data_IF_721592680154
#
_entry.id   IF_721592680154
#
_cell.length_a   1.000
_cell.length_b   1.000
_cell.length_c   1.000
_cell.angle_alpha   90.00
_cell.angle_beta   90.00
_cell.angle_gamma   90.00
#
_symmetry.space_group_name_H-M   'P 1'
#
loop_
_entity.id
_entity.type
_entity.pdbx_description
1 polymer ?
#
# COMPACT_ATOMS: atom_id res chain seq x y z
N UNK A 1 6.76 0.05 -4.80
CA UNK A 1 5.38 -0.38 -4.83
C UNK A 1 4.40 -0.48 -3.83
N UNK A 2 3.52 -0.38 -4.02
CA UNK A 2 1.90 -0.27 -3.34
C UNK A 2 1.56 -1.75 -3.75
N UNK A 3 1.82 -2.20 -2.30
CA UNK A 3 0.96 -3.64 -2.43
C UNK A 3 -0.59 -4.09 -2.13
N UNK A 4 -1.25 -5.21 -2.66
CA UNK A 4 -2.83 -5.07 -2.25
C UNK A 4 -2.81 -5.51 -0.44
N UNK A 5 -3.75 -5.47 -0.04
CA UNK A 5 -4.32 -6.07 1.29
C UNK A 5 -3.26 -7.52 1.92
N UNK A 6 -3.98 -8.32 0.69
CA UNK A 6 -3.44 -9.51 0.52
C UNK A 6 -1.98 -9.81 0.89
N UNK A 7 -1.34 -9.24 0.29
CA UNK A 7 0.32 -9.23 -0.04
C UNK A 7 0.90 -8.74 1.22
N UNK A 8 0.13 -7.86 1.45
CA UNK A 8 0.88 -7.29 3.28
C UNK A 8 0.76 -8.18 4.23
N UNK A 9 -0.58 -8.57 3.76
CA UNK A 9 -0.45 -9.86 5.40
C UNK A 9 -0.11 -10.77 4.94
N UNK A 10 0.49 -11.40 3.53
CA UNK A 10 1.21 -12.17 3.31
C UNK A 10 3.03 -12.05 3.58
N UNK A 11 3.55 -10.62 4.10
CA UNK A 11 4.68 -10.26 4.74
C UNK A 11 4.10 -10.46 6.24
N UNK A 12 2.96 -9.79 6.53
CA UNK A 12 3.07 -9.92 8.09
C UNK A 12 3.11 -11.34 8.21
N UNK A 13 2.45 -12.06 8.03
CA UNK A 13 2.72 -13.93 8.15
C UNK A 13 3.92 -14.28 8.35
N UNK A 14 5.18 -13.61 7.42
CA UNK A 14 6.30 -13.84 7.28
C UNK A 14 6.99 -13.65 8.56
N UNK A 15 6.80 -12.44 8.93
CA UNK A 15 7.60 -11.75 9.81
C UNK A 15 6.75 -12.04 11.58
N UNK A 16 6.04 -12.83 11.13
CA UNK A 16 4.69 -13.42 12.70
C UNK A 16 4.27 -12.05 12.78
N UNK A 17 3.90 -11.61 12.29
CA UNK A 17 2.91 -10.37 12.72
C UNK A 17 0.86 -11.23 12.82
N UNK A 18 0.75 -11.13 13.80
CA UNK A 18 -0.53 -11.55 14.23
C UNK A 18 -1.82 -10.79 13.39
N UNK A 19 -2.23 -11.79 12.71
CA UNK A 19 -3.38 -11.68 11.38
C UNK A 19 -4.58 -12.62 11.73
N UNK A 20 -5.51 -12.15 10.50
CA UNK A 20 -6.64 -12.96 10.43
C UNK A 20 -5.84 -13.91 9.18
N UNK A 21 -6.08 -15.28 8.85
CA UNK A 21 -5.59 -15.87 7.58
C UNK A 21 -7.31 -15.22 6.84
N UNK A 22 -6.84 -15.52 5.53
CA UNK A 22 -7.64 -15.04 4.17
C UNK A 22 -6.80 -15.75 3.23
N UNK A 23 -8.19 -16.04 2.04
CA UNK A 23 -7.77 -15.64 0.49
C UNK A 23 -8.40 -15.46 -0.24
N UNK A 24 -7.45 -15.01 -1.03
CA UNK A 24 -7.68 -14.17 -2.62
C UNK A 24 -8.46 -15.02 -3.64
N UNK A 25 -9.79 -14.33 -3.91
CA UNK A 25 -10.42 -15.08 -5.12
C UNK A 25 -10.59 -13.95 -6.32
N UNK A 26 -11.01 -14.02 -7.32
CA UNK A 26 -11.75 -13.07 -8.35
C UNK A 26 -13.40 -13.76 -8.88
N UNK A 27 -13.58 -14.56 -8.14
CA UNK A 27 -15.17 -15.16 -8.60
C UNK A 27 -16.25 -15.19 -7.65
N UNK A 28 -17.23 -15.10 -7.46
CA UNK A 28 -18.23 -15.20 -6.08
C UNK A 28 -18.01 -16.50 -5.98
N UNK A 29 -18.61 -17.72 -6.92
CA UNK A 29 -18.37 -18.61 -6.47
C UNK A 29 -17.28 -19.12 -5.34
N UNK A 30 -16.04 -19.08 -5.91
CA UNK A 30 -15.17 -19.31 -4.86
C UNK A 30 -14.90 -18.71 -3.88
N UNK A 31 -15.80 -17.17 -3.62
CA UNK A 31 -15.66 -16.48 -2.54
C UNK A 31 -16.27 -17.44 -1.09
N UNK A 32 -17.36 -17.74 -2.18
CA UNK A 32 -18.58 -18.82 -1.18
C UNK A 32 -17.79 -20.22 -0.85
N UNK A 33 -17.44 -20.58 -1.85
CA UNK A 33 -16.71 -22.03 -1.48
C UNK A 33 -15.35 -21.70 0.35
N UNK A 34 -14.32 -20.54 -0.08
CA UNK A 34 -13.83 -20.06 0.94
C UNK A 34 -14.66 -19.51 2.23
N UNK A 35 -16.28 -19.33 2.41
CA UNK A 35 -16.45 -18.78 3.45
C UNK A 35 -17.12 -20.24 3.99
N UNK A 36 -17.16 -21.22 2.87
CA UNK A 36 -17.70 -23.01 3.26
C UNK A 36 -16.72 -23.36 4.22
N UNK A 37 -15.49 -22.97 3.75
CA UNK A 37 -14.23 -24.27 4.60
C UNK A 37 -13.83 -23.43 5.65
N UNK A 38 -13.91 -22.00 5.92
CA UNK A 38 -13.86 -21.21 6.88
C UNK A 38 -14.72 -21.58 8.24
N UNK A 39 -15.88 -22.05 7.49
CA UNK A 39 -17.27 -22.33 8.54
C UNK A 39 -17.30 -21.35 9.67
N UNK A 40 -16.95 -20.20 9.52
CA UNK A 40 -17.37 -19.03 10.94
C UNK A 40 -17.73 -17.90 9.25
N UNK A 41 -18.47 -16.91 10.00
CA UNK A 41 -18.83 -15.52 9.52
C UNK A 41 -17.37 -14.98 9.43
N UNK A 42 -17.85 -14.30 7.83
CA UNK A 42 -16.37 -13.60 7.37
C UNK A 42 -16.37 -12.26 6.48
N UNK A 43 -15.53 -11.81 6.39
CA UNK A 43 -15.36 -10.27 5.94
C UNK A 43 -14.90 -10.95 4.33
N UNK A 44 -15.47 -10.02 3.48
CA UNK A 44 -15.18 -9.67 1.88
C UNK A 44 -14.40 -8.26 1.69
N UNK A 45 -13.26 -8.26 1.39
CA UNK A 45 -12.85 -7.25 0.95
C UNK A 45 -12.29 -6.78 -0.50
N UNK A 46 -12.45 -5.75 -0.65
CA UNK A 46 -11.79 -5.43 -2.25
C UNK A 46 -10.76 -5.19 -2.27
N UNK A 47 -9.95 -5.81 -3.29
CA UNK A 47 -8.14 -5.59 -3.18
C UNK A 47 -8.31 -4.24 -4.40
N UNK A 48 -7.48 -3.40 -3.55
CA UNK A 48 -7.60 -2.01 -4.83
C UNK A 48 -6.32 -1.25 -3.65
N UNK A 49 -5.27 -0.93 -4.18
CA UNK A 49 -4.18 -0.01 -3.86
C UNK A 49 -4.81 1.46 -3.31
N UNK A 50 -6.02 1.76 -3.03
CA UNK A 50 -5.98 2.82 -2.38
C UNK A 50 -7.14 2.66 -1.01
N UNK A 51 -7.01 3.67 0.22
CA UNK A 51 -7.77 3.85 1.02
C UNK A 51 -9.27 4.02 0.93
N UNK A 52 -10.05 4.22 1.89
CA UNK A 52 -11.62 4.21 2.03
C UNK A 52 -12.34 3.36 1.42
N UNK A 53 -11.87 1.89 1.43
CA UNK A 53 -12.86 0.57 0.47
C UNK A 53 -14.01 0.85 1.54
N UNK A 54 -14.10 0.78 3.31
CA UNK A 54 -15.05 0.26 3.72
C UNK A 54 -16.18 1.61 3.41
N UNK A 55 -15.91 2.79 3.20
CA UNK A 55 -16.68 3.94 2.77
C UNK A 55 -17.53 3.85 1.58
N UNK A 56 -16.67 3.12 0.32
CA UNK A 56 -16.97 2.95 -0.69
C UNK A 56 -17.88 1.76 -0.76
N UNK A 57 -18.17 0.14 0.26
CA UNK A 57 -18.92 -0.35 0.00
C UNK A 57 -17.88 -1.27 -0.47
N UNK A 58 -16.57 -1.34 -0.18
CA UNK A 58 -15.99 -2.43 -0.76
C UNK A 58 -15.70 -3.42 0.29
N UNK A 59 -16.33 -3.44 1.44
CA UNK A 59 -16.04 -4.34 2.79
C UNK A 59 -17.42 -4.50 2.98
N UNK A 60 -17.66 -5.39 3.27
CA UNK A 60 -18.79 -6.80 4.06
C UNK A 60 -18.62 -7.53 4.78
N UNK A 61 -19.49 -7.73 5.86
CA UNK A 61 -19.30 -8.94 7.17
C UNK A 61 -20.47 -9.59 5.97
N UNK A 62 -20.35 -11.31 6.32
CA UNK A 62 -21.31 -12.18 5.66
C UNK A 62 -21.22 -13.47 6.74
N UNK A 63 -22.13 -13.52 7.56
CA UNK A 63 -22.38 -14.65 8.15
C UNK A 63 -23.00 -15.65 7.86
N UNK A 64 -23.08 -15.56 6.84
CA UNK A 64 -23.19 -17.47 5.68
C UNK A 64 -22.48 -17.07 5.08
N UNK A 65 -22.15 -18.60 3.61
CA UNK A 65 -21.14 -18.62 2.39
C UNK A 65 -22.21 -18.07 1.76
N UNK A 66 -23.74 -17.83 1.39
CA UNK A 66 -24.79 -17.11 0.80
C UNK A 66 -24.61 -15.67 1.09
N UNK A 67 -23.97 -15.15 1.80
CA UNK A 67 -24.35 -13.99 2.11
C UNK A 67 -22.33 -13.54 1.16
N UNK A 68 -21.79 -14.05 1.83
CA UNK A 68 -20.30 -13.87 0.87
C UNK A 68 -20.35 -13.88 -0.44
N UNK A 69 -21.51 -14.81 -0.93
CA UNK A 69 -21.88 -14.95 -2.59
C UNK A 69 -22.07 -13.33 -3.05
N UNK A 70 -22.75 -13.33 -2.50
CA UNK A 70 -24.13 -11.99 -2.79
C UNK A 70 -23.10 -10.69 -2.72
N UNK A 71 -22.13 -10.54 -1.47
CA UNK A 71 -21.19 -9.38 -1.52
C UNK A 71 -20.12 -9.59 -2.22
N UNK A 72 -19.82 -10.86 -2.82
CA UNK A 72 -18.70 -10.63 -3.73
C UNK A 72 -18.84 -10.06 -4.92
N UNK A 73 -20.23 -10.58 -5.54
CA UNK A 73 -20.73 -9.86 -6.82
C UNK A 73 -21.28 -8.74 -6.80
N UNK A 74 -21.35 -8.12 -5.56
CA UNK A 74 -21.90 -6.36 -5.24
C UNK A 74 -20.67 -5.69 -5.51
N UNK A 75 -19.51 -6.68 -5.01
CA UNK A 75 -18.12 -5.47 -4.76
C UNK A 75 -16.93 -5.65 -6.09
N UNK A 76 -17.15 -7.18 -6.88
CA UNK A 76 -16.29 -7.67 -8.01
C UNK A 76 -16.97 -6.07 -9.04
N UNK A 77 -16.28 -5.44 -9.67
CA UNK A 77 -16.46 -4.48 -10.84
C UNK A 77 -17.03 -2.85 -10.30
N UNK A 78 -16.67 -3.02 -8.66
CA UNK A 78 -17.52 -1.58 -8.17
C UNK A 78 -15.81 -0.63 -8.19
N UNK A 79 -16.55 0.44 -9.14
CA UNK A 79 -14.98 1.62 -8.52
C UNK A 79 -14.80 2.65 -7.90
N UNK A 80 -13.73 2.44 -7.16
CA UNK A 80 -13.30 2.74 -5.39
C UNK A 80 -12.28 3.88 -6.15
N UNK A 81 -12.56 5.06 -6.45
CA UNK A 81 -11.28 6.24 -6.51
C UNK A 81 -10.79 6.10 -7.70
N UNK A 82 -11.60 5.21 -8.44
CA UNK A 82 -10.85 4.90 -10.01
C UNK A 82 -10.40 4.03 -9.97
N UNK A 83 -10.58 2.77 -9.34
CA UNK A 83 -10.00 1.55 -9.27
C UNK A 83 -10.96 0.65 -9.19
N UNK A 84 -11.13 -0.12 -9.85
CA UNK A 84 -12.07 -1.15 -10.53
C UNK A 84 -11.70 -2.93 -9.76
N UNK A 85 -12.66 -3.15 -8.98
CA UNK A 85 -12.38 -4.39 -8.21
C UNK A 85 -12.10 -4.97 -9.38
N UNK A 86 -10.80 -6.10 -8.97
CA UNK A 86 -10.84 -6.90 -9.47
C UNK A 86 -10.54 -8.67 -8.79
N UNK A 87 -10.53 -8.16 -7.64
CA UNK A 87 -10.05 -9.40 -6.57
C UNK A 87 -11.09 -8.86 -5.36
N UNK A 88 -10.69 -10.30 -4.05
CA UNK A 88 -11.62 -9.79 -2.80
C UNK A 88 -10.80 -10.66 -2.21
N UNK A 89 -10.17 -10.10 -0.94
CA UNK A 89 -9.55 -11.06 0.02
C UNK A 89 -11.08 -11.31 0.88
N UNK A 90 -11.13 -13.04 1.54
CA UNK A 90 -12.15 -13.20 2.16
C UNK A 90 -10.93 -13.81 2.93
N UNK A 91 -11.49 -13.53 4.41
CA UNK A 91 -10.69 -13.45 5.75
C UNK A 91 -11.63 -13.98 6.93
N UNK A 92 -11.15 -15.05 8.14
CA UNK A 92 -12.45 -14.90 8.93
C UNK A 92 -12.65 -13.25 9.56
N UNK A 93 -13.84 -13.15 10.26
CA UNK A 93 -14.37 -12.31 10.59
C UNK A 93 -14.01 -12.44 12.67
N UNK A 94 -13.57 -10.94 12.63
CA UNK A 94 -13.03 -11.16 14.00
C UNK A 94 -14.06 -10.15 14.63
N UNK A 95 -14.34 -10.73 16.08
CA UNK A 95 -14.93 -9.59 16.91
C UNK A 95 -14.15 -8.68 17.33
N UNK A 96 -14.33 -7.03 17.05
CA UNK A 96 -13.86 -5.90 17.73
C UNK A 96 -13.82 -5.39 19.33
N UNK A 97 -13.09 -5.41 19.99
CA UNK A 97 -13.23 -5.13 20.90
C UNK A 97 -13.44 -3.14 21.25
N UNK A 98 -11.99 -3.03 20.86
CA UNK A 98 -11.14 -1.66 20.78
C UNK A 98 -10.19 -1.89 19.00
N UNK A 99 -10.38 -0.38 18.84
CA UNK A 99 -9.26 -0.23 17.12
C UNK A 99 -8.28 0.82 17.17
N UNK A 100 -7.20 0.11 16.83
CA UNK A 100 -5.89 1.52 17.20
C UNK A 100 -4.90 1.86 15.90
N UNK A 101 -3.93 2.56 15.79
CA UNK A 101 -3.86 2.88 14.76
C UNK A 101 -1.98 2.52 14.77
N UNK A 102 -1.52 2.19 13.90
CA UNK A 102 0.09 1.91 14.03
C UNK A 102 0.73 2.11 12.23
N UNK A 103 1.66 2.92 11.90
CA UNK A 103 2.39 2.65 11.38
C UNK A 103 3.96 3.34 11.23
N UNK A 104 4.64 2.62 10.38
CA UNK A 104 5.99 2.98 10.15
C UNK A 104 5.85 3.79 9.11
N UNK A 105 6.58 4.60 8.31
CA UNK A 105 7.43 5.34 7.32
C UNK A 105 8.86 6.02 7.78
N UNK A 106 9.37 6.24 6.38
CA UNK A 106 10.28 7.13 5.86
C UNK A 106 9.76 8.98 5.66
N UNK A 107 10.50 9.18 7.06
CA UNK A 107 10.55 10.67 6.79
C UNK A 107 11.62 11.74 6.28
N UNK A 108 11.07 11.58 4.94
CA UNK A 108 12.25 12.60 4.40
C UNK A 108 12.46 13.83 4.83
N UNK A 109 11.63 14.32 5.16
CA UNK A 109 12.14 15.48 5.32
C UNK A 109 12.98 15.56 6.92
N UNK A 110 13.06 14.99 7.70
CA UNK A 110 13.64 15.01 8.91
C UNK A 110 14.57 13.84 8.95
N UNK A 111 15.12 13.13 8.16
CA UNK A 111 16.04 12.13 7.38
C UNK A 111 15.94 10.84 8.85
N UNK A 112 14.75 10.79 8.93
CA UNK A 112 14.70 9.47 10.18
C UNK A 112 13.66 8.86 9.66
N UNK A 113 13.53 7.56 10.32
CA UNK A 113 11.91 6.84 10.29
C UNK A 113 11.04 7.13 11.03
N UNK A 114 9.67 7.48 11.08
CA UNK A 114 9.03 7.79 11.71
C UNK A 114 8.23 6.75 12.44
N UNK A 115 7.48 6.51 13.81
CA UNK A 115 6.66 5.67 14.55
C UNK A 115 5.07 6.63 14.40
N UNK A 116 4.26 6.70 14.16
CA UNK A 116 3.08 7.18 14.42
C UNK A 116 2.07 5.88 14.95
N UNK A 117 1.48 6.16 15.95
CA UNK A 117 0.59 5.45 16.56
C UNK A 117 -0.94 6.32 17.07
N UNK A 118 -1.61 5.81 17.46
CA UNK A 118 -3.18 6.36 17.96
C UNK A 118 -3.97 5.36 18.03
N UNK A 119 -4.56 5.54 19.93
CA UNK A 119 -5.97 4.95 19.90
C UNK A 119 -7.24 5.58 19.10
N UNK A 120 -7.34 6.33 18.33
CA UNK A 120 -8.26 6.29 17.57
C UNK A 120 -7.75 5.11 15.99
N UNK A 121 -7.99 4.12 16.17
CA UNK A 121 -8.33 3.48 15.21
C UNK A 121 -9.17 3.46 14.33
N UNK A 122 -9.43 2.69 12.82
CA UNK A 122 -10.38 2.77 12.22
C UNK A 122 -11.19 3.41 11.48
N UNK A 123 -10.28 5.10 11.89
CA UNK A 123 -10.01 6.06 11.22
C UNK A 123 -9.41 6.85 9.96
N UNK A 124 -9.74 7.44 9.28
CA UNK A 124 -8.29 8.36 8.30
C UNK A 124 -7.48 8.93 9.18
N UNK A 125 -6.52 8.70 9.64
CA UNK A 125 -5.16 9.33 9.87
C UNK A 125 -5.38 11.41 9.66
N UNK A 126 -5.60 11.44 8.32
CA UNK A 126 -5.19 12.75 8.26
C UNK A 126 -6.22 13.16 8.84
N UNK A 127 -7.57 12.81 9.38
CA UNK A 127 -8.52 13.03 10.22
C UNK A 127 -8.28 13.32 11.07
N UNK A 128 -7.81 12.51 12.00
CA UNK A 128 -7.39 12.37 13.35
C UNK A 128 -6.09 12.97 14.05
N UNK A 129 -4.83 13.58 12.68
CA UNK A 129 -4.30 14.21 12.45
C UNK A 129 -4.98 15.95 12.86
N UNK A 130 -5.78 16.12 11.92
CA UNK A 130 -6.55 18.05 12.10
C UNK A 130 -7.68 17.83 12.92
N UNK A 131 -8.22 16.71 13.87
CA UNK A 131 -9.01 17.21 14.46
C UNK A 131 -8.87 16.81 16.18
N UNK A 132 -7.54 15.74 16.36
CA UNK A 132 -7.18 15.28 17.01
C UNK A 132 -6.04 14.90 17.38
N UNK A 133 -5.14 16.04 17.17
CA UNK A 133 -3.31 15.92 17.32
C UNK A 133 -2.90 15.58 18.59
N UNK A 134 -3.36 15.98 19.61
CA UNK A 134 -2.89 14.70 20.51
C UNK A 134 -3.11 13.54 21.18
N UNK A 135 -4.10 13.12 20.37
CA UNK A 135 -4.89 11.69 20.32
C UNK A 135 -3.00 10.87 19.17
N UNK A 136 -2.53 11.10 18.31
CA UNK A 136 -1.75 10.90 17.19
C UNK A 136 -0.07 11.43 17.98
N UNK A 137 0.21 10.26 18.35
CA UNK A 137 1.88 9.79 18.87
C UNK A 137 2.48 10.11 17.00
N UNK A 138 3.45 10.70 17.10
CA UNK A 138 4.39 10.83 16.10
C UNK A 138 5.93 10.74 16.50
N UNK A 139 6.87 9.76 16.83
CA UNK A 139 8.06 9.41 17.46
C UNK A 139 9.38 9.01 16.25
N UNK A 140 10.29 9.92 15.87
CA UNK A 140 11.63 9.66 15.38
C UNK A 140 11.83 8.20 15.89
N UNK A 141 12.73 7.70 14.79
CA UNK A 141 12.94 6.33 15.36
C UNK A 141 14.38 6.23 14.65
N UNK A 142 15.07 5.95 15.66
CA UNK A 142 16.86 5.92 14.88
C UNK A 142 16.96 5.10 14.72
N UNK A 143 17.14 5.19 13.24
CA UNK A 143 17.81 3.73 11.99
C UNK A 143 18.94 2.64 12.50
N UNK A 144 19.82 3.40 13.50
CA UNK A 144 20.79 2.09 13.86
C UNK A 144 20.28 1.46 15.52
N UNK A 145 19.28 1.86 16.07
CA UNK A 145 18.99 1.32 17.59
C UNK A 145 17.08 0.61 16.87
N UNK A 146 16.50 1.24 15.97
CA UNK A 146 15.57 0.34 15.88
C UNK A 146 14.79 0.50 16.75
N UNK A 147 13.77 -0.78 16.43
CA UNK A 147 12.76 -1.04 17.49
C UNK A 147 12.59 -2.12 18.86
N UNK A 148 12.41 -2.69 19.35
CA UNK A 148 13.00 -3.48 20.23
C UNK A 148 11.13 -2.91 21.02
N UNK A 149 11.20 -4.19 21.64
CA UNK A 149 9.84 -4.10 22.96
C UNK A 149 9.66 -3.52 23.14
N UNK A 150 10.64 -2.57 23.94
CA UNK A 150 10.53 -1.56 25.28
C UNK A 150 10.56 -0.46 24.57
N UNK A 151 10.85 -0.09 23.50
CA UNK A 151 10.56 0.89 22.69
C UNK A 151 9.07 0.63 22.04
N UNK A 152 8.66 -0.60 21.47
CA UNK A 152 7.44 -0.46 20.44
C UNK A 152 6.38 -0.45 22.28
N UNK A 153 6.73 -1.11 23.26
CA UNK A 153 6.18 -0.37 24.01
C UNK A 153 5.37 0.99 24.70
N UNK A 154 6.90 1.67 24.60
CA UNK A 154 6.99 3.34 24.49
C UNK A 154 6.18 3.96 23.73
N UNK A 155 6.04 3.27 22.44
CA UNK A 155 5.41 3.93 21.47
C UNK A 155 3.89 3.82 21.31
N UNK A 156 3.29 2.27 22.03
CA UNK A 156 1.78 2.22 22.30
C UNK A 156 1.47 2.90 23.48
N UNK A 157 2.27 3.15 24.40
CA UNK A 157 1.96 4.09 25.56
C UNK A 157 1.76 5.93 24.77
N UNK A 158 1.88 6.40 24.58
CA UNK A 158 2.74 7.52 23.77
C UNK A 158 1.37 7.85 22.79
N UNK A 159 1.00 6.56 22.08
CA UNK A 159 -0.49 6.31 21.36
C UNK A 159 -1.54 6.21 22.37
N UNK A 160 -1.35 6.16 23.48
CA UNK A 160 -2.48 6.58 24.05
C UNK A 160 -3.11 5.38 24.66
N UNK A 161 -2.74 3.89 23.93
CA UNK A 161 -3.23 2.81 24.58
C UNK A 161 -3.55 2.18 25.23
N UNK A 162 -4.79 1.63 25.56
CA UNK A 162 -4.53 1.08 27.14
C UNK A 162 -3.97 0.31 28.05
N UNK A 163 -3.16 0.48 29.06
CA UNK A 163 -2.16 0.03 29.39
C UNK A 163 -2.33 -1.62 29.88
N UNK A 164 -3.67 -1.74 29.87
CA UNK A 164 -3.63 -3.59 29.48
C UNK A 164 -3.55 -4.16 28.38
N UNK A 165 -3.20 -3.74 27.25
CA UNK A 165 -2.33 -3.96 25.99
C UNK A 165 -1.42 -3.74 25.67
N UNK A 166 -0.91 -2.80 26.81
CA UNK A 166 0.60 -2.25 25.99
C UNK A 166 1.72 -3.29 25.56
N UNK A 167 2.16 -4.42 26.58
CA UNK A 167 3.16 -5.55 26.63
C UNK A 167 3.05 -6.97 25.13
N UNK A 168 1.27 -6.82 25.01
CA UNK A 168 0.67 -7.72 23.89
C UNK A 168 0.60 -6.80 22.31
N UNK A 169 1.10 -5.01 22.18
CA UNK A 169 0.59 -4.28 21.55
C UNK A 169 2.32 -4.11 20.93
N UNK A 170 3.24 -4.41 21.90
CA UNK A 170 4.29 -3.75 21.94
C UNK A 170 5.21 -4.88 21.05
N UNK A 171 4.77 -6.17 21.36
CA UNK A 171 5.39 -7.50 20.31
C UNK A 171 4.62 -7.52 18.91
N UNK A 172 3.41 -6.99 18.82
CA UNK A 172 2.88 -6.68 17.56
C UNK A 172 3.96 -5.54 16.69
N UNK A 173 3.87 -4.24 17.30
CA UNK A 173 4.58 -3.42 16.67
C UNK A 173 6.05 -3.43 16.76
N UNK A 174 6.93 -4.37 17.34
CA UNK A 174 7.78 -4.68 17.07
C UNK A 174 7.89 -5.83 15.75
N UNK A 175 7.07 -6.60 15.80
CA UNK A 175 7.58 -7.45 14.17
C UNK A 175 7.24 -6.59 12.94
N UNK A 176 5.34 -5.25 13.03
CA UNK A 176 5.68 -5.11 12.03
C UNK A 176 6.84 -3.59 11.93
N UNK A 177 7.41 -3.24 12.91
CA UNK A 177 9.21 -2.88 12.25
C UNK A 177 10.12 -3.69 11.90
N UNK A 178 9.90 -5.30 12.45
CA UNK A 178 10.79 -6.35 11.57
C UNK A 178 10.55 -6.01 9.53
N UNK A 179 9.21 -6.27 9.71
CA UNK A 179 8.62 -6.15 7.84
C UNK A 179 8.77 -4.99 7.58
N UNK A 180 9.08 -3.77 8.34
CA UNK A 180 9.11 -2.39 7.82
C UNK A 180 10.97 -2.14 7.30
N UNK A 181 11.68 -2.86 8.16
CA UNK A 181 13.11 -3.04 7.91
C UNK A 181 13.79 -4.18 7.15
N UNK A 182 13.25 -5.74 7.27
CA UNK A 182 13.17 -6.70 6.59
C UNK A 182 12.75 -6.96 5.21
N UNK A 183 12.21 -5.72 4.72
CA UNK A 183 11.92 -6.08 3.44
C UNK A 183 11.61 -4.98 2.71
N UNK A 184 12.06 -4.08 3.41
CA UNK A 184 13.09 -2.61 2.72
C UNK A 184 11.80 -1.61 2.65
N UNK A 185 10.59 -1.82 3.75
CA UNK A 185 9.55 -0.80 3.07
C UNK A 185 9.65 0.68 3.48
N UNK A 186 8.90 1.44 2.73
CA UNK A 186 9.07 3.05 3.16
C UNK A 186 7.46 3.43 3.93
N UNK A 187 6.74 2.38 3.62
CA UNK A 187 5.33 2.73 4.40
C UNK A 187 5.26 1.24 5.01
N UNK A 188 4.69 0.77 6.59
CA UNK A 188 4.23 -0.05 6.68
C UNK A 188 2.89 0.38 7.75
N UNK A 189 2.17 0.17 7.76
CA UNK A 189 0.77 1.18 8.09
C UNK A 189 -0.41 -0.15 8.72
N UNK A 190 -0.79 -0.44 9.51
CA UNK A 190 -2.48 -0.88 9.92
C UNK A 190 -3.39 -0.60 10.56
N UNK A 191 -4.31 -0.25 10.18
CA UNK A 191 -5.88 0.42 10.24
C UNK A 191 -6.84 -0.26 9.77
N UNK A 192 -7.57 -0.95 10.82
CA UNK A 192 -6.67 -1.51 12.05
C UNK A 192 -6.37 -1.59 12.93
N UNK A 193 -5.43 -1.71 13.88
CA UNK A 193 -4.96 -2.95 14.64
C UNK A 193 -6.17 -2.99 15.75
N UNK A 194 -6.00 -4.13 16.10
CA UNK A 194 -7.29 -4.06 16.91
C UNK A 194 -7.00 -5.10 18.16
N UNK A 195 -7.81 -5.00 18.94
CA UNK A 195 -8.12 -6.34 20.07
C UNK A 195 -9.17 -6.24 20.27
N UNK A 196 -9.27 -8.10 20.43
CA UNK A 196 -10.37 -9.03 20.25
C UNK A 196 -10.98 -9.33 21.76
N UNK A 197 -12.46 -8.92 22.14
CA UNK A 197 -12.91 -9.07 23.42
C UNK A 197 -12.24 -10.06 24.16
N UNK A 198 -11.70 -10.17 25.52
CA UNK A 198 -11.50 -10.83 26.57
C UNK A 198 -12.60 -11.78 27.14
N UNK A 199 -11.83 -12.81 26.69
CA UNK A 199 -12.34 -14.56 27.06
C UNK A 199 -12.65 -15.05 27.84
N UNK A 200 -12.55 -13.68 29.28
CA UNK A 200 -12.37 -14.27 30.78
C UNK A 200 -11.33 -14.68 31.53
N UNK A 201 -10.92 -14.12 33.10
CA UNK A 201 -9.83 -14.04 33.64
C UNK A 201 -8.86 -13.28 33.13
N UNK A 202 -7.28 -13.39 33.22
CA UNK A 202 -6.77 -12.54 32.94
C UNK A 202 -6.21 -12.91 31.44
N UNK A 203 -6.92 -12.70 30.54
CA UNK A 203 -6.99 -12.65 29.32
C UNK A 203 -7.58 -11.37 28.73
N UNK A 204 -6.54 -10.69 28.43
CA UNK A 204 -6.50 -9.03 27.81
C UNK A 204 -7.37 -8.85 26.38
N UNK A 205 -7.50 -10.40 25.85
CA UNK A 205 -7.85 -10.08 24.42
C UNK A 205 -6.82 -9.82 23.50
N UNK A 206 -6.89 -10.42 22.42
CA UNK A 206 -5.29 -10.35 21.28
C UNK A 206 -5.32 -9.68 20.66
N UNK A 207 -4.03 -9.04 20.73
CA UNK A 207 -4.08 -8.10 19.30
C UNK A 207 -3.21 -8.68 17.77
N UNK A 208 -4.43 -8.01 17.17
CA UNK A 208 -4.50 -8.25 15.56
C UNK A 208 -4.23 -7.47 14.68
N UNK A 209 -3.69 -7.26 13.24
CA UNK A 209 -3.80 -6.78 12.24
C UNK A 209 -5.19 -6.82 11.24
N UNK A 210 -5.62 -6.34 11.16
CA UNK A 210 -7.07 -6.71 10.49
C UNK A 210 -6.77 -5.98 9.14
N UNK A 211 -6.58 -5.42 8.75
CA UNK A 211 -6.13 -4.62 7.75
C UNK A 211 -4.42 -4.14 7.94
N UNK A 212 -3.68 -4.31 6.26
CA UNK A 212 -2.31 -3.80 6.23
C UNK A 212 -2.45 -2.78 4.68
N UNK A 213 -1.25 -2.28 4.87
CA UNK A 213 -0.67 -1.32 3.78
C UNK A 213 0.33 -1.64 3.72
N UNK A 214 1.47 -1.54 2.63
CA UNK A 214 2.56 -1.65 2.69
C UNK A 214 2.99 -1.12 1.68
N UNK A 215 4.17 -0.56 1.22
CA UNK A 215 4.99 0.30 0.27
C UNK A 215 6.11 -0.17 0.33
N UNK A 216 6.78 -0.88 -0.95
CA UNK A 216 8.23 -1.32 -0.50
C UNK A 216 9.21 -0.15 -1.39
N UNK A 217 9.96 -0.26 -1.38
CA UNK A 217 11.38 0.67 -1.78
C UNK A 217 11.99 0.13 -3.27
N UNK A 218 10.89 0.14 -3.85
CA UNK A 218 11.82 -0.37 -5.66
C UNK A 218 12.98 -0.18 -5.81
N UNK A 219 14.23 0.43 -5.13
CA UNK A 219 15.50 0.51 -5.55
C UNK A 219 16.22 -0.27 -4.63
N UNK A 220 15.19 -1.12 -3.93
CA UNK A 220 15.78 -2.38 -3.26
C UNK A 220 15.85 -3.66 -3.68
N UNK A 221 14.52 -3.94 -4.77
CA UNK A 221 14.21 -5.05 -5.45
C UNK A 221 15.24 -5.79 -5.49
N UNK A 222 16.76 -5.40 -5.87
CA UNK A 222 17.92 -6.38 -6.10
C UNK A 222 18.48 -7.06 -5.15
N UNK A 223 17.81 -6.98 -3.48
CA UNK A 223 18.16 -7.35 -2.78
C UNK A 223 16.40 -8.32 -2.45
N UNK A 224 15.58 -8.08 -2.84
CA UNK A 224 14.62 -8.91 -2.39
C UNK A 224 13.66 -9.20 -3.94
N UNK A 225 14.52 -10.32 -4.97
CA UNK A 225 14.10 -10.88 -5.94
C UNK A 225 12.51 -11.65 -5.63
N UNK A 226 12.20 -12.20 -4.74
CA UNK A 226 10.70 -12.30 -4.02
C UNK A 226 9.58 -11.12 -4.27
N UNK A 227 10.07 -10.05 -4.18
CA UNK A 227 9.08 -9.04 -4.59
C UNK A 227 8.58 -8.78 -6.00
N UNK A 228 9.18 -9.34 -7.23
CA UNK A 228 8.72 -9.20 -7.93
C UNK A 228 7.51 -10.29 -8.51
N UNK A 229 7.30 -11.24 -7.82
CA UNK A 229 5.52 -11.82 -7.72
C UNK A 229 4.50 -10.96 -7.33
N UNK A 230 4.46 -9.86 -6.28
CA UNK A 230 4.18 -8.77 -5.81
C UNK A 230 3.29 -7.97 -6.86
N UNK A 231 4.28 -7.93 -8.20
CA UNK A 231 4.01 -6.94 -9.08
C UNK A 231 2.42 -7.74 -9.35
N UNK A 232 1.69 -6.27 -9.69
CA UNK A 232 0.47 -6.53 -10.33
C UNK A 232 0.66 -5.87 -12.18
N UNK A 233 0.46 -6.85 -12.85
CA UNK A 233 0.85 -6.51 -14.43
C UNK A 233 -0.21 -5.70 -15.12
N UNK A 234 -1.82 -6.24 -14.39
CA UNK A 234 -2.90 -6.03 -14.81
C UNK A 234 -3.11 -4.21 -14.24
N UNK A 235 -3.16 -4.09 -13.24
CA UNK A 235 -2.37 -2.39 -12.98
C UNK A 235 -1.64 -1.69 -13.45
N UNK A 236 -0.94 -2.24 -14.10
CA UNK A 236 0.49 -1.24 -14.38
C UNK A 236 -0.06 -0.72 -15.86
N UNK A 237 0.50 0.63 -16.23
CA UNK A 237 0.00 0.61 -17.90
C UNK A 237 0.78 0.08 -18.67
N UNK A 238 0.49 -0.12 -19.90
CA UNK A 238 0.93 -0.99 -20.90
C UNK A 238 2.31 -0.85 -21.21
N UNK A 239 2.05 0.80 -21.71
CA UNK A 239 3.63 1.43 -22.04
C UNK A 239 4.62 1.85 -21.11
N UNK A 240 4.42 1.91 -19.44
CA UNK A 240 5.01 1.52 -18.20
C UNK A 240 5.71 -0.24 -18.46
N UNK A 241 4.64 -1.36 -18.45
CA UNK A 241 4.86 -2.57 -18.95
C UNK A 241 6.33 -2.80 -20.11
N UNK A 242 5.87 -2.03 -20.98
CA UNK A 242 6.84 -2.40 -22.55
C UNK A 242 8.08 -2.00 -21.95
N UNK A 243 7.99 -0.74 -21.61
CA UNK A 243 9.51 0.16 -21.09
C UNK A 243 10.26 -0.69 -20.12
N UNK A 244 9.50 -1.03 -18.96
CA UNK A 244 10.29 -2.51 -18.28
C UNK A 244 10.98 -3.50 -18.69
N UNK A 245 10.53 -4.11 -19.88
CA UNK A 245 10.87 -5.15 -20.37
C UNK A 245 12.29 -4.95 -21.38
N UNK A 246 12.73 -3.32 -21.58
CA UNK A 246 13.91 -2.70 -22.07
C UNK A 246 14.50 -2.00 -21.25
N UNK A 247 14.40 -2.54 -19.81
CA UNK A 247 14.85 -1.81 -18.64
C UNK A 247 14.97 -0.22 -18.64
N UNK A 248 14.09 0.19 -19.08
CA UNK A 248 13.73 1.77 -19.43
C UNK A 248 13.14 2.03 -18.12
N UNK A 249 13.57 3.81 -17.43
CA UNK A 249 12.59 3.93 -16.50
C UNK A 249 11.48 5.33 -17.26
N UNK A 250 10.49 4.51 -17.20
CA UNK A 250 9.59 5.01 -17.82
C UNK A 250 7.98 5.20 -16.81
N UNK A 251 7.96 6.67 -17.12
CA UNK A 251 6.34 7.09 -16.24
C UNK A 251 5.79 7.81 -17.14
N UNK A 252 4.18 7.14 -17.72
CA UNK A 252 3.43 8.00 -17.98
C UNK A 252 2.85 8.78 -17.70
N UNK A 253 2.49 10.26 -18.54
CA UNK A 253 1.95 11.60 -17.80
C UNK A 253 0.72 11.85 -18.92
N UNK A 254 -0.21 13.09 -18.43
CA UNK A 254 -1.14 13.33 -18.98
C UNK A 254 -0.92 14.62 -20.23
N UNK A 255 -0.54 14.02 -21.13
CA UNK A 255 0.17 15.49 -22.32
C UNK A 255 0.07 14.72 -23.64
N UNK A 256 0.92 15.87 -24.42
CA UNK A 256 1.07 15.73 -25.35
C UNK A 256 2.50 15.56 -26.01
N UNK A 257 3.44 16.10 -25.19
CA UNK A 257 4.76 16.53 -25.63
C UNK A 257 5.57 15.12 -25.07
N UNK A 258 6.20 14.13 -25.76
CA UNK A 258 6.83 12.98 -25.16
C UNK A 258 8.29 13.49 -24.94
N UNK A 259 8.82 13.18 -24.20
CA UNK A 259 10.20 13.73 -23.63
C UNK A 259 11.21 12.20 -23.70
N UNK A 260 12.73 12.06 -23.82
CA UNK A 260 13.41 11.36 -24.04
C UNK A 260 14.88 12.17 -23.64
N UNK A 261 15.69 11.93 -22.73
CA UNK A 261 16.75 12.26 -21.83
C UNK A 261 17.75 11.14 -21.62
N UNK A 262 18.85 11.38 -21.13
CA UNK A 262 20.07 11.00 -20.81
C UNK A 262 20.19 11.72 -19.54
N UNK A 263 19.68 10.71 -18.46
CA UNK A 263 19.99 11.08 -16.88
C UNK A 263 18.56 12.19 -16.29
N UNK A 264 18.26 11.42 -15.02
CA UNK A 264 16.73 11.51 -14.64
C UNK A 264 16.98 13.52 -14.30
N UNK A 265 17.79 13.94 -13.81
CA UNK A 265 17.58 15.33 -13.80
C UNK A 265 17.37 16.32 -14.67
N UNK A 266 17.90 15.53 -16.11
CA UNK A 266 17.80 16.56 -17.29
C UNK A 266 16.44 16.16 -17.51
N UNK A 267 15.76 14.80 -17.42
CA UNK A 267 14.81 14.83 -17.77
C UNK A 267 13.47 15.42 -17.00
N UNK A 268 13.60 15.56 -15.68
CA UNK A 268 12.82 16.62 -15.05
C UNK A 268 12.95 17.61 -15.51
N UNK A 269 14.30 18.54 -15.58
CA UNK A 269 13.97 19.69 -15.61
C UNK A 269 13.34 20.19 -17.15
N UNK A 270 13.51 19.30 -18.33
CA UNK A 270 13.14 18.98 -19.33
C UNK A 270 11.10 19.38 -19.34
N UNK A 271 11.00 18.82 -18.38
CA UNK A 271 9.16 18.06 -18.07
C UNK A 271 8.99 19.40 -17.61
N UNK A 272 9.70 20.26 -16.59
CA UNK A 272 9.30 21.74 -16.43
C UNK A 272 9.38 22.38 -16.77
N UNK A 273 10.58 22.56 -18.08
CA UNK A 273 10.31 24.14 -19.07
C UNK A 273 9.32 23.81 -19.77
N UNK A 274 9.02 22.40 -20.80
CA UNK A 274 7.49 22.02 -21.65
C UNK A 274 6.69 22.80 -20.72
N UNK A 275 6.78 21.97 -19.53
CA UNK A 275 5.03 22.41 -18.89
C UNK A 275 4.97 23.92 -18.77
N UNK A 276 5.95 24.87 -18.19
CA UNK A 276 5.87 25.90 -18.42
C UNK A 276 5.87 27.18 -19.43
N UNK A 277 6.59 26.45 -20.70
CA UNK A 277 6.40 26.41 -21.52
C UNK A 277 5.17 26.55 -22.46
N UNK A 278 4.17 25.73 -22.18
CA UNK A 278 3.17 25.37 -22.45
C UNK A 278 1.87 25.72 -22.08
N UNK A 279 1.88 26.48 -21.26
CA UNK A 279 1.25 27.46 -20.22
C UNK A 279 0.79 28.45 -20.86
N UNK A 280 1.54 29.26 -21.95
CA UNK A 280 1.25 29.66 -23.03
C UNK A 280 0.86 29.80 -24.31
N UNK A 281 0.36 28.33 -24.35
CA UNK A 281 0.49 27.51 -26.01
C UNK A 281 -0.52 26.76 -25.76
N UNK A 282 -1.82 27.02 -25.06
CA UNK A 282 -3.05 26.63 -25.14
C UNK A 282 -2.70 25.09 -23.76
N UNK A 283 -1.70 25.17 -22.61
CA UNK A 283 -2.23 24.25 -21.23
C UNK A 283 -1.23 22.95 -22.08
N UNK A 284 -0.40 22.78 -23.15
CA UNK A 284 0.24 21.77 -23.75
C UNK A 284 1.49 21.57 -22.25
N UNK A 285 1.64 20.08 -22.53
CA UNK A 285 2.18 19.62 -21.22
C UNK A 285 3.14 17.86 -21.38
N UNK A 286 3.84 17.03 -21.11
CA UNK A 286 4.58 16.35 -21.10
C UNK A 286 3.68 15.48 -21.10
N UNK A 287 3.95 14.29 -21.88
CA UNK A 287 3.07 13.02 -22.04
C UNK A 287 4.00 12.27 -21.09
N UNK A 288 5.05 11.96 -20.64
CA UNK A 288 5.96 10.82 -20.28
C UNK A 288 6.89 11.87 -19.97
N UNK A 289 7.78 10.43 -18.59
CA UNK A 289 8.98 11.08 -17.78
C UNK A 289 9.55 9.83 -19.02
N UNK A 290 11.26 9.83 -19.06
CA UNK A 290 11.96 8.83 -19.76
C UNK A 290 13.21 9.30 -19.64
N UNK A 291 13.55 8.58 -18.57
CA UNK A 291 15.62 8.35 -18.45
C UNK A 291 15.83 7.62 -19.37
N UNK A 292 16.88 7.37 -20.38
CA UNK A 292 17.38 6.20 -20.98
C UNK A 292 19.13 5.64 -21.07
N UNK A 293 19.09 6.68 -19.33
CA UNK A 293 20.47 6.43 -18.99
C UNK A 293 21.61 7.31 -19.33
N UNK A 294 22.81 7.43 -18.92
CA UNK A 294 23.93 7.39 -19.52
C UNK A 294 24.69 6.53 -20.24
N UNK A 295 24.87 6.93 -21.86
CA UNK A 295 25.59 5.98 -22.65
C UNK A 295 24.63 4.77 -22.95
N UNK A 296 23.41 5.32 -23.39
CA UNK A 296 22.72 4.80 -24.44
C UNK A 296 22.71 4.07 -25.89
N UNK A 297 22.75 2.61 -26.03
CA UNK A 297 23.06 2.77 -27.23
C UNK A 297 21.88 2.87 -28.32
N UNK A 298 22.19 2.95 -29.86
CA UNK A 298 21.07 3.30 -30.64
C UNK A 298 19.64 2.79 -30.69
N UNK A 299 19.94 1.01 -29.90
CA UNK A 299 18.72 0.02 -29.72
C UNK A 299 17.90 0.61 -28.57
N UNK A 300 18.70 1.07 -27.57
CA UNK A 300 18.02 1.64 -26.23
C UNK A 300 17.08 2.58 -26.43
N UNK A 301 17.88 4.05 -27.45
CA UNK A 301 17.33 4.89 -27.67
C UNK A 301 15.69 4.54 -28.64
N UNK A 302 15.62 3.72 -29.57
CA UNK A 302 14.80 2.93 -30.63
C UNK A 302 13.40 2.34 -29.98
N UNK A 303 14.10 1.70 -28.73
CA UNK A 303 13.08 0.99 -27.61
C UNK A 303 12.25 2.18 -27.09
N UNK A 304 13.32 3.59 -26.45
CA UNK A 304 12.33 4.95 -26.04
C UNK A 304 11.47 5.00 -26.44
N UNK A 305 11.90 5.22 -28.05
CA UNK A 305 10.99 6.25 -28.83
C UNK A 305 10.08 5.19 -29.54
N UNK A 306 10.19 4.19 -29.21
CA UNK A 306 9.27 3.00 -29.96
C UNK A 306 7.80 2.93 -28.54
N UNK A 307 8.57 2.93 -27.65
CA UNK A 307 7.18 3.26 -25.89
C UNK A 307 7.02 4.29 -26.23
N UNK A 308 7.43 5.66 -26.64
CA UNK A 308 6.47 6.77 -26.85
C UNK A 308 5.38 7.35 -27.67
N UNK A 309 5.86 6.47 -28.83
CA UNK A 309 5.20 6.75 -29.84
C UNK A 309 3.90 5.81 -29.51
N UNK A 310 3.93 4.98 -29.22
CA UNK A 310 2.57 4.05 -29.22
C UNK A 310 1.88 5.13 -28.08
N UNK A 311 2.03 5.61 -27.39
CA UNK A 311 1.44 6.81 -26.63
C UNK A 311 -0.08 7.64 -28.04
N UNK A 312 -0.65 7.23 -27.86
CA UNK A 312 -1.92 8.21 -28.89
C UNK A 312 -2.22 9.41 -28.39
N UNK A 313 -1.29 9.99 -27.18
CA UNK A 313 -1.91 11.33 -26.22
C UNK A 313 -0.65 12.05 -27.85
N UNK A 314 0.81 11.55 -27.28
CA UNK A 314 1.84 11.91 -28.11
C UNK A 314 1.77 12.65 -29.74
N UNK A 315 1.87 14.35 -29.72
CA UNK A 315 1.82 14.74 -31.37
C UNK A 315 2.87 14.71 -31.52
N UNK A 316 4.02 15.49 -30.44
CA UNK A 316 5.51 15.52 -30.46
C UNK A 316 6.70 14.98 -29.69
N UNK A 317 7.79 15.02 -30.18
CA UNK A 317 8.90 14.44 -29.34
C UNK A 317 9.82 14.93 -29.09
N UNK A 318 10.28 15.50 -27.64
CA UNK A 318 11.75 16.33 -27.51
C UNK A 318 12.73 15.11 -26.88
N UNK A 319 13.80 15.97 -27.62
CA UNK A 319 14.54 14.65 -27.62
C UNK A 319 15.79 15.50 -27.06
#
# INVERSE_FOLDING_TARGET
MDLFEYQAKELFAKHNVPTTPGRVTDTAEDAKAIAEEIGKPVMVKAQVKTGGRGKAGGVKYAATADDAFTHAQNILGLDIKGHIVKKLLVSEASDIAEEYYISFLLDRANRTYLAMCSVEGGMEIEEVAATKPDRLARIPVDATKGVDEAFAREIAKKGHLPEEVLDAAAVTIAKLWEVFVGEDATLVEVNPLVRTPSRGGDDPGQILALDGKVTLDGNADFRHPEHAEFEDRDATDPLELKAKEHDLNYVKLDGEVGIIGNGAGLVMSTLDVVAYAGENHGGVKPANFLDIGGGASAEVMAAGLDVILNDSQVKSVFV
#
